data_IF_634330670813
#
_entry.id   IF_634330670813
#
_cell.length_a   1.000
_cell.length_b   1.000
_cell.length_c   1.000
_cell.angle_alpha   90.00
_cell.angle_beta   90.00
_cell.angle_gamma   90.00
#
_symmetry.space_group_name_H-M   'P 1'
#
loop_
_entity.id
_entity.type
_entity.pdbx_description
1 polymer ?
#
# COMPACT_ATOMS: atom_id res chain seq x y z
N UNK A 1 16.23 -12.85 11.89
CA UNK A 1 16.08 -11.63 13.31
C UNK A 1 14.91 -11.59 13.62
N UNK A 2 14.01 -11.49 14.00
CA UNK A 2 12.62 -11.00 14.08
C UNK A 2 12.58 -9.88 14.48
N UNK A 3 10.97 -9.52 13.59
CA UNK A 3 10.75 -7.92 13.72
C UNK A 3 10.25 -7.57 14.39
N UNK A 4 10.65 -7.02 15.45
CA UNK A 4 9.81 -6.25 16.44
C UNK A 4 8.45 -5.39 16.48
N UNK A 5 7.45 -6.07 17.12
CA UNK A 5 6.13 -5.51 16.74
C UNK A 5 6.10 -4.02 17.50
N UNK A 6 6.07 -3.20 16.17
CA UNK A 6 5.52 -1.32 16.97
C UNK A 6 4.72 -0.62 16.88
N UNK A 7 3.34 -1.39 16.23
CA UNK A 7 1.71 -0.90 15.45
C UNK A 7 0.85 -1.37 16.76
N UNK A 8 -0.21 -0.53 17.24
CA UNK A 8 -1.29 -0.75 17.91
C UNK A 8 -2.05 -1.86 17.20
N UNK A 9 -3.10 -2.68 17.60
CA UNK A 9 -3.88 -3.15 16.51
C UNK A 9 -4.95 -2.63 16.17
N UNK A 10 -5.11 -1.55 15.96
CA UNK A 10 -6.02 -0.07 15.17
C UNK A 10 -4.46 -0.23 14.32
N UNK A 11 -3.91 0.42 14.00
CA UNK A 11 -2.92 0.74 13.28
C UNK A 11 -2.63 -0.65 12.27
N UNK A 12 -2.65 -1.94 12.79
CA UNK A 12 -2.23 -3.36 11.83
C UNK A 12 -3.82 -3.17 11.09
N UNK A 13 -4.69 -2.81 11.79
CA UNK A 13 -5.76 -3.21 11.14
C UNK A 13 -6.43 -2.28 9.65
N UNK A 14 -5.85 -0.72 10.04
CA UNK A 14 -5.65 0.05 9.22
C UNK A 14 -4.72 0.13 8.11
N UNK A 15 -3.41 -0.24 8.43
CA UNK A 15 -2.17 -0.73 7.09
C UNK A 15 -3.07 -1.43 6.44
N UNK A 16 -3.63 -2.85 7.03
CA UNK A 16 -4.14 -3.81 5.98
C UNK A 16 -4.83 -3.58 5.17
N UNK A 17 -6.27 -2.62 5.42
CA UNK A 17 -7.66 -2.41 4.51
C UNK A 17 -7.05 -1.59 3.81
N UNK A 18 -6.02 -0.56 3.81
CA UNK A 18 -5.70 0.36 3.16
C UNK A 18 -4.76 0.13 1.76
N UNK A 19 -3.99 -1.04 2.24
CA UNK A 19 -3.00 -1.95 1.56
C UNK A 19 -4.16 -2.96 0.50
N UNK A 20 -4.96 -3.41 0.87
CA UNK A 20 -5.90 -4.09 -0.17
C UNK A 20 -6.80 -3.58 -0.80
N UNK A 21 -7.09 -2.24 0.01
CA UNK A 21 -8.05 -0.87 -0.73
C UNK A 21 -7.34 -0.78 -2.01
N UNK A 22 -6.19 -0.67 -1.64
CA UNK A 22 -4.91 0.41 -2.90
C UNK A 22 -4.70 -0.97 -4.06
N UNK A 23 -5.02 -1.88 -3.29
CA UNK A 23 -4.60 -3.11 -4.67
C UNK A 23 -5.69 -3.53 -5.58
N UNK A 24 -6.85 -3.21 -4.54
CA UNK A 24 -8.17 -3.52 -5.35
C UNK A 24 -8.48 -1.96 -5.92
N UNK A 25 -8.61 -0.63 -6.31
CA UNK A 25 -8.00 0.22 -6.47
C UNK A 25 -7.50 0.59 -7.71
N UNK A 26 -6.44 -0.64 -7.71
CA UNK A 26 -5.57 -0.63 -8.78
C UNK A 26 -6.36 -1.17 -10.44
N UNK A 27 -7.76 -1.67 -10.12
CA UNK A 27 -8.69 -2.73 -11.38
C UNK A 27 -8.69 -0.98 -12.25
N UNK A 28 -9.83 -0.54 -11.71
CA UNK A 28 -10.40 0.48 -12.74
C UNK A 28 -9.22 1.23 -13.08
N UNK A 29 -7.75 1.74 -12.30
CA UNK A 29 -6.78 1.89 -13.10
C UNK A 29 -5.93 1.05 -14.39
N UNK A 30 -6.01 -0.22 -14.33
CA UNK A 30 -5.88 -1.12 -15.71
C UNK A 30 -6.81 -0.91 -16.39
N UNK A 31 -8.25 -0.88 -16.51
CA UNK A 31 -9.05 -0.19 -17.73
C UNK A 31 -8.89 0.74 -18.05
N UNK A 32 -8.75 1.81 -17.12
CA UNK A 32 -8.44 3.75 -17.90
C UNK A 32 -7.43 3.46 -18.71
N UNK A 33 -5.99 2.67 -18.45
CA UNK A 33 -5.26 3.01 -19.64
C UNK A 33 -4.77 1.85 -20.77
N UNK A 34 -5.39 0.25 -20.27
CA UNK A 34 -5.28 -0.66 -20.81
C UNK A 34 -6.75 -0.76 -21.87
N UNK A 35 -7.62 -0.36 -21.34
CA UNK A 35 -8.96 -0.51 -22.27
C UNK A 35 -9.28 0.62 -23.03
N UNK A 36 -9.27 2.02 -22.23
CA UNK A 36 -9.78 3.27 -22.43
C UNK A 36 -8.94 3.98 -23.20
N UNK A 37 -7.35 3.51 -23.11
CA UNK A 37 -6.84 4.38 -23.71
C UNK A 37 -6.76 6.32 -22.88
N UNK A 38 -7.32 6.35 -21.95
CA UNK A 38 -7.63 7.38 -21.48
C UNK A 38 -6.10 8.45 -20.71
N UNK A 39 -5.58 7.19 -20.28
CA UNK A 39 -4.15 7.91 -19.45
C UNK A 39 -3.04 7.21 -20.45
N UNK A 40 -1.99 8.25 -20.72
CA UNK A 40 -0.94 7.82 -21.15
C UNK A 40 -0.41 6.20 -20.48
N UNK A 41 0.31 5.43 -21.90
CA UNK A 41 0.57 4.71 -21.08
C UNK A 41 1.70 4.19 -20.15
N UNK A 42 2.96 5.08 -20.25
CA UNK A 42 3.88 5.49 -19.16
C UNK A 42 3.40 5.92 -17.74
N UNK A 43 2.69 6.61 -17.96
CA UNK A 43 1.73 7.38 -16.34
C UNK A 43 1.27 6.36 -15.98
N UNK A 44 0.01 5.70 -16.60
CA UNK A 44 -1.06 4.58 -16.21
C UNK A 44 -0.26 3.52 -15.92
N UNK A 45 0.99 2.59 -15.85
CA UNK A 45 1.58 1.78 -15.41
C UNK A 45 2.28 2.12 -14.54
N UNK A 46 3.16 3.38 -14.40
CA UNK A 46 3.44 3.89 -13.41
C UNK A 46 2.72 3.98 -11.87
N UNK A 47 1.55 4.24 -11.94
CA UNK A 47 0.31 4.64 -11.35
C UNK A 47 0.44 3.25 -10.61
N UNK A 48 -0.35 2.33 -11.52
CA UNK A 48 -0.66 0.75 -11.23
C UNK A 48 0.40 0.43 -10.21
N UNK A 49 1.67 0.26 -11.06
CA UNK A 49 3.28 -0.08 -10.56
C UNK A 49 2.92 0.62 -8.51
N UNK A 50 2.89 1.87 -8.76
CA UNK A 50 3.27 2.63 -7.47
C UNK A 50 2.09 2.20 -6.26
N UNK A 51 0.70 1.79 -7.28
CA UNK A 51 -0.07 1.44 -6.27
C UNK A 51 -0.33 -0.49 -5.02
N UNK A 52 0.37 -0.74 -6.41
CA UNK A 52 1.15 -2.26 -5.98
C UNK A 52 1.50 -2.36 -5.11
N UNK A 53 2.72 -1.56 -5.11
CA UNK A 53 4.20 -1.27 -4.46
C UNK A 53 3.23 -0.62 -2.46
N UNK A 54 2.71 0.19 -3.04
CA UNK A 54 2.01 0.63 -1.48
C UNK A 54 1.13 -0.48 -0.85
N UNK A 55 0.26 -0.71 -1.57
CA UNK A 55 -0.69 -2.29 -1.38
C UNK A 55 0.11 -2.95 -0.19
N UNK A 56 1.23 -3.63 -1.15
CA UNK A 56 2.25 -4.88 -0.77
C UNK A 56 2.48 -4.29 0.58
N UNK A 57 3.56 -3.03 0.49
CA UNK A 57 3.77 -2.61 1.75
C UNK A 57 2.87 -2.48 2.86
N UNK A 58 1.60 -1.91 2.57
CA UNK A 58 0.56 -1.79 3.67
C UNK A 58 0.24 -2.96 4.26
N UNK A 59 0.11 -3.83 3.35
CA UNK A 59 0.11 -5.50 4.07
C UNK A 59 0.48 -6.15 4.32
N UNK A 60 1.65 -5.69 4.12
CA UNK A 60 3.42 -6.35 4.81
C UNK A 60 3.27 -5.66 6.39
N UNK A 61 2.98 -4.45 6.38
CA UNK A 61 3.54 -3.82 8.05
C UNK A 61 1.86 -4.47 8.52
N UNK A 62 0.46 -4.50 8.11
CA UNK A 62 -0.63 -4.82 8.31
C UNK A 62 -0.20 -6.05 9.06
N UNK A 63 0.52 -7.28 8.42
CA UNK A 63 0.79 -8.46 9.11
C UNK A 63 1.39 -8.95 9.73
N UNK A 64 3.18 -8.23 9.75
CA UNK A 64 4.15 -7.97 10.79
C UNK A 64 3.92 -7.58 12.10
N UNK A 65 3.23 -6.87 11.82
CA UNK A 65 2.76 -6.05 13.14
C UNK A 65 4.17 -4.64 13.45
N UNK A 66 4.78 -4.06 12.03
CA UNK A 66 6.13 -3.16 12.36
C UNK A 66 5.61 -2.47 10.97
N UNK A 67 5.92 -1.45 11.53
CA UNK A 67 6.03 0.05 11.12
C UNK A 67 7.26 0.66 10.30
N UNK A 68 7.46 0.31 9.15
CA UNK A 68 8.86 1.15 8.42
C UNK A 68 9.31 2.58 8.88
N UNK A 69 8.07 3.43 9.12
CA UNK A 69 8.29 4.51 9.18
C UNK A 69 8.34 4.73 10.73
N UNK A 70 7.67 4.03 11.88
CA UNK A 70 8.38 4.48 13.21
C UNK A 70 9.70 3.37 13.77
N UNK A 71 10.03 2.42 12.82
CA UNK A 71 11.36 1.84 12.79
C UNK A 71 12.08 2.64 12.43
N UNK A 72 11.99 3.97 11.89
CA UNK A 72 13.04 4.91 11.38
C UNK A 72 12.79 6.19 12.40
N UNK A 73 12.19 5.88 13.31
CA UNK A 73 11.84 7.25 14.15
C UNK A 73 10.86 7.88 13.69
N UNK A 74 9.87 7.73 13.09
CA UNK A 74 8.91 9.03 12.28
C UNK A 74 7.60 8.69 13.46
N UNK A 75 7.24 9.50 14.23
CA UNK A 75 5.99 9.66 15.11
C UNK A 75 4.87 9.28 14.10
N UNK A 76 4.12 8.17 13.88
CA UNK A 76 2.62 8.02 13.25
C UNK A 76 1.65 8.45 14.41
N UNK A 77 0.73 8.99 13.62
CA UNK A 77 -0.87 8.96 14.78
C UNK A 77 -1.34 7.94 15.29
N UNK A 78 -1.07 6.66 14.07
CA UNK A 78 -1.70 5.53 13.96
C UNK A 78 -0.90 4.66 14.01
#
# INVERSE_FOLDING_TARGET
>A
MAIECNIEARGKFLRLVLGSLSIIGSIPLVLLTVVYGVLDPMVGWALIGMSWAGGALGIFEGWSGFCVARGLGFRTPI
#
